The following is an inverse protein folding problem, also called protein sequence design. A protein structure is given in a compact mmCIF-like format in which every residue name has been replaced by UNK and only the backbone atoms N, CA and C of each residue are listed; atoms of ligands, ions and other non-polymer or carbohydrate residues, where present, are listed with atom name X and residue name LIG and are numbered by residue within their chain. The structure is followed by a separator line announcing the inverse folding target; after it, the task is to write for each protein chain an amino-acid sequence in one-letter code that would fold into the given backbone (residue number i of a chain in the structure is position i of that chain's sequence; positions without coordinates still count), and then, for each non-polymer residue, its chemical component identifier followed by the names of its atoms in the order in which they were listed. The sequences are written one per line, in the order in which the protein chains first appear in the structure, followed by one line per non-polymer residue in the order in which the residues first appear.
data_IF_628283601330
#
_entry.id   IF_628283601330
#
_cell.length_a   1.000
_cell.length_b   1.000
_cell.length_c   1.000
_cell.angle_alpha   90.00
_cell.angle_beta   90.00
_cell.angle_gamma   90.00
#
_symmetry.space_group_name_H-M   'P 1'
#
loop_
_entity.id
_entity.type
_entity.pdbx_description
1 polymer ?
#
# COMPACT_ATOMS: atom_id res chain seq x y z
N UNK A 1 20.56 28.86 9.30
CA UNK A 1 19.95 27.49 9.38
C UNK A 1 21.30 27.07 8.41
N UNK A 2 22.19 25.72 8.89
CA UNK A 2 22.91 25.47 8.18
C UNK A 2 22.33 24.07 7.50
N UNK A 3 22.91 24.34 6.84
CA UNK A 3 22.04 23.06 4.97
C UNK A 3 22.59 21.89 5.35
N UNK A 4 21.57 20.81 5.42
CA UNK A 4 21.97 19.62 6.26
C UNK A 4 23.41 18.55 4.78
N UNK A 5 23.35 18.91 3.68
CA UNK A 5 24.08 18.85 2.90
C UNK A 5 25.60 19.75 3.51
N UNK A 6 25.43 20.09 3.78
CA UNK A 6 27.57 21.06 4.59
C UNK A 6 27.66 20.33 5.53
N UNK A 7 26.79 19.58 6.69
CA UNK A 7 27.00 18.88 7.41
C UNK A 7 27.74 17.36 6.98
N UNK A 8 26.83 16.99 5.84
CA UNK A 8 28.20 15.99 5.52
C UNK A 8 29.08 15.71 4.29
N UNK A 9 29.50 17.11 4.34
CA UNK A 9 30.78 17.10 3.25
C UNK A 9 32.29 16.86 4.27
N UNK A 10 33.07 16.32 3.52
CA UNK A 10 34.24 15.46 4.25
C UNK A 10 33.77 13.98 5.04
N UNK A 11 32.33 13.33 4.34
CA UNK A 11 32.00 12.15 5.50
C UNK A 11 32.51 10.80 4.55
N UNK A 12 33.65 10.09 4.84
CA UNK A 12 34.05 8.68 4.55
C UNK A 12 32.91 8.18 4.21
N UNK A 13 33.11 7.53 3.79
CA UNK A 13 31.64 6.73 3.21
C UNK A 13 32.61 5.08 2.79
N UNK A 14 32.17 3.89 3.83
CA UNK A 14 32.37 2.77 3.37
C UNK A 14 31.59 2.50 2.73
N UNK A 15 32.02 1.65 1.69
CA UNK A 15 31.12 0.80 0.82
C UNK A 15 31.36 -0.41 1.09
N UNK A 16 29.95 -1.42 1.65
CA UNK A 16 30.62 -2.83 1.16
C UNK A 16 29.73 -3.73 -0.14
N UNK A 17 30.38 -4.35 -0.23
CA UNK A 17 29.90 -5.12 -1.41
C UNK A 17 30.35 -6.71 -1.00
N UNK A 18 28.68 -7.00 -1.05
CA UNK A 18 28.59 -8.82 -1.16
C UNK A 18 29.42 -8.98 -1.98
N UNK A 19 29.78 -10.45 -1.56
CA UNK A 19 30.72 -11.52 -1.80
C UNK A 19 30.30 -12.17 -3.50
N UNK A 20 31.12 -12.29 -4.30
CA UNK A 20 30.68 -12.57 -5.70
C UNK A 20 30.13 -13.89 -5.99
N UNK A 21 29.80 -14.63 -4.83
CA UNK A 21 29.09 -15.72 -5.02
C UNK A 21 27.31 -15.37 -4.58
N UNK A 22 27.21 -14.32 -3.59
CA UNK A 22 26.45 -13.91 -3.15
C UNK A 22 25.70 -12.95 -4.77
N UNK A 23 26.28 -12.22 -4.94
CA UNK A 23 26.13 -11.42 -6.48
C UNK A 23 25.82 -12.52 -7.48
N UNK A 24 26.49 -13.17 -7.81
CA UNK A 24 26.51 -14.72 -9.20
C UNK A 24 24.33 -14.78 -8.63
N UNK A 25 23.82 -14.96 -7.59
CA UNK A 25 22.74 -16.41 -7.65
C UNK A 25 22.08 -14.87 -7.49
N UNK A 26 22.22 -13.58 -7.57
CA UNK A 26 20.76 -12.77 -7.30
C UNK A 26 20.10 -12.94 -8.79
N UNK A 27 20.97 -12.96 -9.95
CA UNK A 27 19.64 -13.54 -11.12
C UNK A 27 19.08 -14.49 -11.41
N UNK A 28 19.23 -15.69 -10.31
CA UNK A 28 18.22 -16.43 -10.36
C UNK A 28 17.36 -16.93 -8.91
N UNK A 29 17.37 -15.59 -8.77
CA UNK A 29 16.45 -15.58 -7.03
C UNK A 29 15.02 -14.78 -7.76
N UNK A 30 13.78 -15.33 -7.26
CA UNK A 30 12.74 -14.97 -7.49
C UNK A 30 11.99 -13.79 -6.53
N UNK A 31 11.50 -12.80 -6.91
CA UNK A 31 11.01 -11.89 -6.31
C UNK A 31 9.88 -12.72 -5.22
N UNK A 32 10.03 -12.58 -3.63
CA UNK A 32 8.95 -13.15 -2.52
C UNK A 32 7.84 -12.29 -2.10
N UNK A 33 8.22 -10.85 -2.20
CA UNK A 33 7.76 -9.82 -1.99
C UNK A 33 7.46 -8.32 -2.33
N UNK A 34 7.22 -7.67 -2.68
CA UNK A 34 7.17 -6.23 -3.11
C UNK A 34 6.82 -5.44 -2.18
N UNK A 35 8.07 -4.73 -2.12
CA UNK A 35 8.27 -3.31 -1.19
C UNK A 35 7.95 -2.09 -1.72
N UNK A 36 7.41 -2.23 -3.15
CA UNK A 36 6.58 -0.91 -3.35
C UNK A 36 5.57 -0.79 -3.29
N UNK A 37 5.27 0.30 -2.39
CA UNK A 37 3.98 0.77 -1.62
C UNK A 37 3.03 1.25 -3.54
N UNK A 38 2.58 0.23 -3.53
CA UNK A 38 1.03 0.67 -5.01
C UNK A 38 0.02 0.78 -4.57
N UNK A 39 -0.77 2.09 -5.16
CA UNK A 39 -1.69 2.74 -4.69
C UNK A 39 -2.79 1.53 -5.78
N UNK A 40 -3.30 0.97 -5.14
CA UNK A 40 -4.35 -0.16 -5.59
C UNK A 40 -5.51 0.76 -6.25
N UNK A 41 -5.55 1.03 -7.54
CA UNK A 41 -6.51 1.63 -8.58
C UNK A 41 -8.05 0.27 -8.66
N UNK A 42 -8.90 1.64 -9.32
CA UNK A 42 -10.41 0.37 -9.52
C UNK A 42 -9.70 -0.38 -9.95
N UNK A 43 -8.72 -0.64 -11.15
CA UNK A 43 -8.84 -1.40 -11.92
C UNK A 43 -8.24 -2.69 -11.19
N UNK A 44 -7.16 -2.72 -10.74
CA UNK A 44 -6.53 -3.36 -9.26
C UNK A 44 -7.71 -4.55 -9.30
N UNK A 45 -8.94 -3.51 -8.08
CA UNK A 45 -9.63 -4.07 -7.52
C UNK A 45 -10.52 -4.92 -8.14
N UNK A 46 -11.27 -4.68 -9.60
CA UNK A 46 -11.83 -5.51 -10.43
C UNK A 46 -11.50 -6.60 -10.86
N UNK A 47 -9.67 -6.98 -10.74
CA UNK A 47 -8.63 -7.83 -11.47
C UNK A 47 -9.42 -8.87 -10.41
N UNK A 48 -9.80 -8.56 -9.00
CA UNK A 48 -9.48 -9.56 -7.68
C UNK A 48 -10.93 -9.30 -6.88
N UNK A 49 -11.97 -9.22 -7.74
CA UNK A 49 -13.26 -9.00 -7.63
C UNK A 49 -14.14 -10.27 -7.10
N UNK A 50 -14.60 -10.34 -5.77
CA UNK A 50 -15.48 -11.86 -4.95
C UNK A 50 -14.64 -11.97 -5.03
N UNK A 51 -12.85 -11.97 -4.48
CA UNK A 51 -11.89 -12.91 -4.28
C UNK A 51 -11.62 -12.11 -2.82
N UNK A 52 -11.40 -12.72 -1.70
CA UNK A 52 -10.85 -12.86 -0.17
C UNK A 52 -9.65 -12.45 -0.44
N UNK A 53 -8.96 -10.65 -0.25
CA UNK A 53 -7.60 -10.59 0.24
C UNK A 53 -6.92 -10.54 1.90
N UNK A 54 -6.52 -11.43 2.48
CA UNK A 54 -6.15 -11.13 3.78
C UNK A 54 -4.70 -10.44 3.90
N UNK A 55 -5.13 -9.45 4.80
CA UNK A 55 -4.00 -8.21 4.98
C UNK A 55 -4.07 -8.09 6.27
N UNK A 56 -2.69 -7.13 6.70
CA UNK A 56 -2.74 -6.55 8.01
C UNK A 56 -3.00 -4.89 7.51
N UNK A 57 -3.74 -4.22 7.91
CA UNK A 57 -3.93 -3.22 8.60
C UNK A 57 -2.74 -1.93 9.05
N UNK A 58 -2.07 -1.32 8.39
CA UNK A 58 -1.04 -0.69 8.99
C UNK A 58 -1.40 0.86 9.52
N UNK A 59 -2.58 1.08 9.20
CA UNK A 59 -2.75 2.79 9.69
C UNK A 59 -3.17 3.88 8.27
N UNK A 60 -2.99 5.04 8.04
CA UNK A 60 -3.53 5.68 7.42
C UNK A 60 -2.02 6.56 7.25
N UNK A 61 -2.55 6.83 5.37
CA UNK A 61 -1.34 8.01 5.26
C UNK A 61 -2.00 9.11 4.34
N UNK A 62 -1.94 10.20 4.99
CA UNK A 62 -2.13 11.70 3.64
C UNK A 62 -1.35 11.18 2.71
N UNK A 63 -1.90 11.14 1.38
CA UNK A 63 -0.85 11.23 -0.09
C UNK A 63 -1.81 11.96 -1.04
N UNK A 64 -0.80 13.19 -1.21
CA UNK A 64 -1.05 13.84 -2.62
C UNK A 64 -1.13 12.94 -3.98
N UNK A 65 -2.89 13.49 -4.18
CA UNK A 65 -3.26 12.54 -5.71
C UNK A 65 -2.62 13.76 -6.78
N UNK A 66 -2.93 13.04 -7.97
CA UNK A 66 -2.41 13.66 -9.20
C UNK A 66 -2.97 15.23 -9.51
N UNK A 67 -3.91 15.54 -8.61
CA UNK A 67 -4.41 16.56 -8.80
C UNK A 67 -4.32 17.85 -7.29
N UNK A 68 -2.32 17.39 -7.09
CA UNK A 68 -2.14 18.41 -5.55
C UNK A 68 -3.19 18.22 -4.27
N UNK A 69 -4.28 17.12 -4.51
CA UNK A 69 -5.10 16.89 -3.51
C UNK A 69 -4.93 16.28 -2.47
N UNK A 70 -4.48 16.32 -1.10
CA UNK A 70 -4.24 15.19 0.21
C UNK A 70 -5.45 14.34 0.14
N UNK A 71 -4.99 12.84 0.00
CA UNK A 71 -6.17 12.23 0.17
C UNK A 71 -5.56 10.82 1.12
N UNK A 72 -6.74 11.01 1.73
CA UNK A 72 -6.58 10.08 3.07
C UNK A 72 -6.31 8.31 2.76
N UNK A 73 -5.11 7.65 2.91
CA UNK A 73 -5.43 6.33 2.16
C UNK A 73 -4.91 5.33 3.62
N UNK A 74 -5.69 3.94 3.11
CA UNK A 74 -5.43 3.01 4.25
C UNK A 74 -4.26 2.37 3.62
N UNK A 75 -3.54 2.20 4.59
CA UNK A 75 -1.80 1.30 4.55
C UNK A 75 -2.58 -0.48 5.08
N UNK A 76 -2.01 -1.51 3.57
CA UNK A 76 -2.39 -2.65 4.15
C UNK A 76 -0.91 -3.51 3.62
N UNK A 77 -0.46 -4.77 4.06
CA UNK A 77 0.49 -5.84 3.79
C UNK A 77 -0.50 -7.11 4.00
N UNK A 78 -0.49 -7.66 2.82
CA UNK A 78 -0.41 -8.53 2.35
C UNK A 78 0.60 -9.95 3.02
N UNK A 79 0.99 -10.82 2.55
CA UNK A 79 1.33 -12.16 1.94
C UNK A 79 2.47 -11.90 0.75
N UNK A 80 2.25 -10.90 -0.16
CA UNK A 80 3.01 -10.84 -1.05
C UNK A 80 3.09 -9.22 -1.62
N UNK A 81 2.29 -8.47 -1.44
CA UNK A 81 2.46 -7.38 -1.36
C UNK A 81 2.17 -6.27 -0.11
N UNK A 82 3.24 -5.01 -0.14
CA UNK A 82 2.23 -3.71 0.25
C UNK A 82 1.69 -2.81 -0.67
N UNK A 83 0.19 -2.43 0.05
CA UNK A 83 -0.31 -1.67 -1.08
C UNK A 83 -1.07 -0.14 0.69
N UNK A 84 -1.39 0.71 -0.44
CA UNK A 84 -2.36 1.88 -0.11
C UNK A 84 -3.83 1.86 -0.92
N UNK A 85 -4.82 2.04 -0.49
CA UNK A 85 -6.28 1.88 -0.77
C UNK A 85 -6.92 3.55 -0.09
N UNK A 86 -7.05 4.30 -1.46
CA UNK A 86 -7.69 5.65 -0.99
C UNK A 86 -9.30 5.75 -1.03
N UNK A 87 -10.28 4.35 -1.66
CA UNK A 87 -11.02 4.37 -1.54
C UNK A 87 -12.46 5.08 -0.07
N UNK A 88 -12.90 5.68 -0.21
CA UNK A 88 -13.80 5.85 0.96
C UNK A 88 -14.24 5.23 1.74
N UNK A 89 -15.04 4.15 1.39
CA UNK A 89 -15.66 3.31 2.29
C UNK A 89 -14.77 2.01 2.98
N UNK A 90 -13.88 1.94 2.03
CA UNK A 90 -12.45 1.11 2.65
C UNK A 90 -11.77 1.80 4.04
N UNK A 91 -11.65 2.62 3.83
CA UNK A 91 -10.63 4.01 4.48
C UNK A 91 -11.52 3.95 5.65
N UNK A 92 -13.07 4.31 5.74
CA UNK A 92 -14.10 4.28 6.99
C UNK A 92 -14.22 3.31 7.66
N UNK A 93 -14.25 2.02 7.01
CA UNK A 93 -14.03 0.71 7.90
C UNK A 93 -13.34 0.50 8.76
N UNK A 94 -11.70 0.94 8.37
CA UNK A 94 -10.57 0.66 8.99
C UNK A 94 -10.21 1.57 10.01
N UNK A 95 -10.88 2.82 9.59
CA UNK A 95 -9.55 4.10 10.06
C UNK A 95 -9.68 4.42 11.53
N UNK A 96 -10.55 3.32 12.33
CA UNK A 96 -10.47 3.34 13.85
C UNK A 96 -10.11 2.28 14.35
N UNK A 97 -9.58 1.26 13.59
CA UNK A 97 -8.93 -0.60 13.96
C UNK A 97 -7.65 0.33 14.29
N UNK A 98 -7.10 -1.06 15.04
CA UNK A 98 -5.50 -0.67 15.88
C UNK A 98 -4.90 -0.81 14.51
N UNK A 99 -3.93 -0.35 14.54
CA UNK A 99 -2.53 -1.15 13.70
C UNK A 99 -2.23 -2.56 13.86
N UNK A 100 -1.49 -3.14 13.15
CA UNK A 100 -1.06 -4.54 12.73
C UNK A 100 -2.93 -5.09 13.09
N UNK A 101 -3.99 -5.11 12.79
CA UNK A 101 -5.26 -5.82 13.07
C UNK A 101 -5.38 -6.27 11.40
N UNK A 102 -5.58 -7.75 11.46
CA UNK A 102 -5.47 -8.69 10.53
C UNK A 102 -7.15 -8.50 10.35
N UNK A 103 -7.56 -8.38 8.87
CA UNK A 103 -8.60 -8.36 7.87
C UNK A 103 -8.32 -9.32 6.88
N UNK A 104 -10.07 -9.50 6.22
CA UNK A 104 -10.06 -9.99 4.94
C UNK A 104 -11.13 -9.02 4.29
N UNK A 105 -10.48 -8.86 3.15
CA UNK A 105 -11.28 -7.37 2.36
C UNK A 105 -11.36 -8.29 1.09
N UNK A 106 -12.72 -8.31 0.62
CA UNK A 106 -13.77 -8.98 -0.31
C UNK A 106 -14.18 -7.28 -0.96
N UNK A 107 -13.49 -7.00 -2.43
CA UNK A 107 -14.32 -6.34 -2.98
C UNK A 107 -15.38 -7.17 -3.96
N UNK A 108 -16.42 -6.50 -3.83
CA UNK A 108 -17.86 -6.86 -3.92
C UNK A 108 -18.57 -6.14 -5.63
N UNK A 109 -17.61 -4.71 -5.93
CA UNK A 109 -17.86 -4.33 -7.08
C UNK A 109 -18.25 -2.71 -6.49
N UNK A 110 -18.95 -2.24 -7.99
CA UNK A 110 -19.26 -0.56 -7.62
C UNK A 110 -20.43 -0.44 -8.11
N UNK A 111 -21.33 0.40 -7.09
CA UNK A 111 -22.35 1.26 -7.33
C UNK A 111 -22.88 2.45 -8.08
N UNK A 112 -23.39 2.83 -9.20
CA UNK A 112 -23.49 4.15 -9.12
C UNK A 112 -24.33 5.08 -8.31
N UNK A 113 -23.47 6.30 -8.21
CA UNK A 113 -24.37 7.48 -7.31
C UNK A 113 -25.69 7.93 -7.77
N UNK A 114 -26.08 7.86 -7.26
CA UNK A 114 -27.79 8.21 -7.44
C UNK A 114 -27.64 9.71 -7.85
N UNK A 115 -26.68 10.56 -7.32
CA UNK A 115 -26.62 12.12 -7.60
C UNK A 115 -25.32 12.66 -8.37
N UNK A 116 -24.74 11.66 -8.45
CA UNK A 116 -23.38 12.28 -9.10
C UNK A 116 -23.47 10.85 -10.06
N UNK A 117 -22.24 11.63 -11.37
CA UNK A 117 -22.18 10.80 -12.25
C UNK A 117 -20.37 9.66 -11.96
N UNK A 118 -20.49 9.42 -10.48
CA UNK A 118 -19.25 9.09 -9.51
C UNK A 118 -20.05 7.57 -9.56
N UNK A 119 -19.07 6.68 -9.01
CA UNK A 119 -19.48 5.22 -8.53
C UNK A 119 -19.20 5.35 -7.31
N UNK A 120 -19.56 4.67 -6.29
CA UNK A 120 -18.97 4.04 -5.06
C UNK A 120 -18.32 2.29 -4.97
N UNK A 121 -17.25 2.16 -4.72
CA UNK A 121 -16.73 0.99 -4.31
C UNK A 121 -17.30 0.41 -3.13
N UNK A 122 -17.50 -0.82 -3.54
CA UNK A 122 -18.39 -1.37 -2.11
C UNK A 122 -17.31 -2.72 -1.24
N UNK A 123 -16.92 -2.70 -0.47
CA UNK A 123 -16.30 -3.66 0.21
C UNK A 123 -16.94 -4.38 1.26
N UNK A 124 -16.79 -5.52 1.54
CA UNK A 124 -16.81 -6.04 2.67
C UNK A 124 -15.23 -6.50 3.39
N UNK A 125 -15.29 -5.97 4.65
CA UNK A 125 -14.48 -5.48 5.92
C UNK A 125 -14.62 -6.49 6.58
N UNK A 126 -13.99 -7.70 6.78
CA UNK A 126 -13.96 -8.74 7.88
C UNK A 126 -12.77 -8.79 8.90
N UNK A 127 -12.68 -8.78 10.11
CA UNK A 127 -11.61 -8.81 10.74
C UNK A 127 -11.31 -9.83 11.58
N UNK A 128 -10.39 -10.66 11.53
CA UNK A 128 -9.68 -11.86 11.68
C UNK A 128 -9.32 -11.85 13.01
N UNK A 129 -9.76 -13.24 13.63
CA UNK A 129 -9.39 -13.21 14.83
C UNK A 129 -10.63 -13.77 16.25
#
# INVERSE_FOLDING_TARGET
MSNELEKAAGTEVTFYIPDTESLGSLKDMEPKFNLNLKYKTADDWAAVKGKPLRVFYMGLKDIPNETGEIVKCGCFVSEKECFISGQMTLVEAVKNLPLKTPLQLTYQGKKANKSSDGSTMIFDVEKLG
#
